data_IF_634451295391
#
_entry.id   IF_634451295391
#
_cell.length_a   1.000
_cell.length_b   1.000
_cell.length_c   1.000
_cell.angle_alpha   90.00
_cell.angle_beta   90.00
_cell.angle_gamma   90.00
#
_symmetry.space_group_name_H-M   'P 1'
#
loop_
_entity.id
_entity.type
_entity.pdbx_description
1 polymer ?
#
# COMPACT_ATOMS: atom_id res chain seq x y z
N UNK A 1 33.00 -69.49 -4.86
CA UNK A 1 32.14 -69.15 -3.87
C UNK A 1 32.99 -67.71 -3.94
N UNK A 2 31.36 -66.91 -4.37
CA UNK A 2 31.97 -65.10 -4.83
C UNK A 2 31.09 -65.01 -4.93
N UNK A 3 30.30 -64.25 -4.00
CA UNK A 3 29.51 -63.04 -3.40
C UNK A 3 29.87 -61.85 -4.47
N UNK A 4 29.43 -61.79 -5.46
CA UNK A 4 29.25 -60.55 -6.13
C UNK A 4 28.00 -59.41 -5.39
N UNK A 5 28.56 -58.25 -4.83
CA UNK A 5 27.71 -57.02 -4.31
C UNK A 5 27.67 -56.34 -5.16
N UNK A 6 26.66 -56.68 -6.04
CA UNK A 6 25.53 -55.17 -6.63
C UNK A 6 25.43 -53.79 -6.29
N UNK A 7 26.56 -53.12 -5.77
CA UNK A 7 25.88 -51.64 -5.37
C UNK A 7 25.16 -51.19 -6.65
N UNK A 8 24.06 -50.65 -6.38
CA UNK A 8 23.03 -50.27 -7.32
C UNK A 8 23.25 -48.91 -6.74
N UNK A 9 24.00 -48.33 -7.39
CA UNK A 9 24.28 -46.33 -7.41
C UNK A 9 22.25 -46.48 -7.36
N UNK A 10 22.10 -45.50 -6.79
CA UNK A 10 20.66 -45.17 -7.02
C UNK A 10 21.17 -43.72 -7.53
N UNK A 11 20.80 -43.41 -8.28
CA UNK A 11 20.45 -42.21 -8.89
C UNK A 11 19.69 -41.06 -8.17
N UNK A 12 19.74 -40.48 -7.36
CA UNK A 12 18.81 -39.69 -6.84
C UNK A 12 18.80 -38.52 -7.91
N UNK A 13 16.92 -38.84 -8.76
CA UNK A 13 16.66 -37.84 -9.75
C UNK A 13 16.60 -36.75 -8.85
N UNK A 14 17.62 -35.95 -9.04
CA UNK A 14 17.70 -34.39 -8.04
C UNK A 14 16.24 -33.47 -9.02
N UNK A 15 15.19 -33.86 -8.73
CA UNK A 15 14.08 -32.73 -8.67
C UNK A 15 14.14 -31.28 -8.11
N UNK A 16 14.64 -30.29 -8.97
CA UNK A 16 15.19 -29.19 -8.42
C UNK A 16 14.34 -28.61 -7.50
N UNK A 17 14.29 -28.69 -6.07
CA UNK A 17 12.90 -28.25 -5.15
C UNK A 17 12.12 -26.94 -6.00
N UNK A 18 11.35 -26.48 -5.29
CA UNK A 18 10.51 -25.14 -5.52
C UNK A 18 11.65 -24.34 -5.64
N UNK A 19 12.56 -24.40 -4.73
CA UNK A 19 13.26 -22.96 -4.15
C UNK A 19 14.40 -23.08 -5.17
N UNK A 20 14.89 -23.61 -5.74
CA UNK A 20 15.63 -23.46 -6.68
C UNK A 20 15.18 -23.76 -7.99
N UNK A 21 14.10 -23.76 -8.25
CA UNK A 21 13.30 -23.04 -9.51
C UNK A 21 13.35 -21.48 -9.73
N UNK A 22 12.80 -20.91 -8.54
CA UNK A 22 12.74 -19.45 -8.64
C UNK A 22 14.71 -19.11 -8.26
N UNK A 23 15.41 -19.76 -7.71
CA UNK A 23 16.96 -18.93 -7.68
C UNK A 23 17.55 -19.24 -9.22
N UNK A 24 16.78 -20.09 -9.94
CA UNK A 24 17.75 -19.98 -11.56
C UNK A 24 18.06 -18.88 -11.56
N UNK A 25 19.50 -19.15 -12.66
CA UNK A 25 19.40 -17.31 -13.27
C UNK A 25 18.77 -16.68 -14.22
N UNK A 26 17.95 -17.79 -14.69
CA UNK A 26 17.06 -17.05 -15.64
C UNK A 26 15.56 -16.30 -14.74
N UNK A 27 15.39 -16.90 -13.81
CA UNK A 27 14.58 -16.14 -13.10
C UNK A 27 14.64 -15.22 -12.19
N UNK A 28 16.26 -15.32 -11.61
CA UNK A 28 16.27 -14.34 -10.68
C UNK A 28 16.90 -12.81 -12.16
N UNK A 29 16.99 -12.99 -12.80
CA UNK A 29 16.98 -11.85 -14.23
C UNK A 29 15.69 -11.60 -14.31
N UNK A 30 15.10 -12.31 -14.43
CA UNK A 30 13.41 -12.09 -14.75
C UNK A 30 13.00 -11.14 -13.49
N UNK A 31 12.98 -11.54 -12.13
CA UNK A 31 12.63 -10.97 -11.09
C UNK A 31 13.42 -9.66 -10.97
N UNK A 32 14.49 -9.41 -11.02
CA UNK A 32 15.47 -7.89 -11.55
C UNK A 32 14.68 -6.63 -11.99
N UNK A 33 14.30 -7.61 -13.43
CA UNK A 33 14.11 -6.68 -13.94
C UNK A 33 11.94 -6.44 -13.57
N UNK A 34 11.46 -6.99 -13.60
CA UNK A 34 10.04 -6.97 -12.72
C UNK A 34 10.13 -5.91 -11.42
N UNK A 35 11.26 -6.23 -11.00
CA UNK A 35 11.64 -4.78 -9.47
C UNK A 35 11.57 -3.94 -10.20
N UNK A 36 12.62 -3.54 -11.08
CA UNK A 36 12.83 -2.09 -11.47
C UNK A 36 11.80 -1.60 -12.35
N UNK A 37 10.98 -1.98 -13.10
CA UNK A 37 9.36 -1.88 -13.73
C UNK A 37 8.72 -1.19 -12.69
N UNK A 38 8.72 -2.23 -11.68
CA UNK A 38 7.46 -1.98 -10.82
C UNK A 38 7.48 -0.56 -9.85
N UNK A 39 9.47 -0.48 -9.93
CA UNK A 39 10.30 0.48 -9.20
C UNK A 39 9.64 1.66 -9.61
N UNK A 40 10.32 1.62 -11.15
CA UNK A 40 9.20 3.04 -12.15
C UNK A 40 7.90 3.20 -12.08
N UNK A 41 7.34 2.38 -12.22
CA UNK A 41 5.98 2.86 -12.07
C UNK A 41 5.35 3.25 -10.71
N UNK A 42 5.90 2.86 -9.70
CA UNK A 42 5.72 3.44 -8.22
C UNK A 42 5.82 5.03 -8.49
N UNK A 43 7.44 5.15 -8.70
CA UNK A 43 7.48 6.48 -8.93
C UNK A 43 6.71 7.60 -9.52
N UNK A 44 6.83 7.57 -10.83
CA UNK A 44 5.59 7.78 -11.64
C UNK A 44 4.34 8.08 -11.19
N UNK A 45 3.73 7.04 -10.76
CA UNK A 45 1.99 7.04 -10.20
C UNK A 45 2.34 7.55 -8.84
N UNK A 46 3.10 7.71 -7.85
CA UNK A 46 3.57 8.03 -6.63
C UNK A 46 3.20 9.89 -6.87
N UNK A 47 3.38 10.28 -7.93
CA UNK A 47 3.32 12.01 -8.10
C UNK A 47 1.85 11.99 -7.57
N UNK A 48 0.76 11.44 -7.91
CA UNK A 48 -0.41 11.43 -8.19
C UNK A 48 -0.96 11.67 -6.59
N UNK A 49 -0.74 10.55 -5.26
CA UNK A 49 -0.82 10.51 -4.24
C UNK A 49 -0.87 11.94 -3.23
N UNK A 50 0.35 12.46 -3.82
CA UNK A 50 0.98 13.80 -3.11
C UNK A 50 -0.06 15.19 -3.84
N UNK A 51 -0.52 15.00 -5.29
CA UNK A 51 -1.64 16.17 -5.38
C UNK A 51 -2.95 16.03 -5.45
N UNK A 52 -3.46 14.61 -5.14
CA UNK A 52 -4.73 14.65 -5.12
C UNK A 52 -4.88 15.25 -3.45
N UNK A 53 -4.17 14.56 -2.33
CA UNK A 53 -4.20 15.69 -0.89
C UNK A 53 -4.33 16.99 -1.06
N UNK A 54 -3.12 17.28 -1.57
CA UNK A 54 -3.10 19.22 -1.61
C UNK A 54 -3.79 19.71 -2.44
N UNK A 55 -3.52 19.55 -4.01
CA UNK A 55 -4.49 20.50 -4.69
C UNK A 55 -6.06 20.19 -4.92
N UNK A 56 -6.41 18.72 -4.47
CA UNK A 56 -7.70 18.44 -4.84
C UNK A 56 -8.63 19.26 -4.08
N UNK A 57 -8.14 19.42 -2.70
CA UNK A 57 -8.95 20.11 -1.58
C UNK A 57 -9.18 21.41 -2.02
N UNK A 58 -7.83 22.09 -2.07
CA UNK A 58 -8.10 23.09 -2.97
C UNK A 58 -8.89 23.63 -3.91
N UNK A 59 -8.78 22.83 -4.73
CA UNK A 59 -9.86 22.35 -6.37
C UNK A 59 -11.57 22.51 -5.22
N UNK A 60 -11.54 21.44 -4.47
CA UNK A 60 -12.84 20.89 -3.96
C UNK A 60 -13.45 22.35 -3.28
N UNK A 61 -12.98 23.38 -2.47
CA UNK A 61 -12.82 24.52 -2.03
C UNK A 61 -13.36 25.88 -3.02
N UNK A 62 -12.25 25.59 -3.78
CA UNK A 62 -12.54 26.92 -5.21
C UNK A 62 -13.75 26.59 -6.01
N UNK A 63 -14.37 25.09 -6.14
CA UNK A 63 -15.60 24.43 -7.05
C UNK A 63 -17.04 25.02 -6.27
N UNK A 64 -16.71 25.18 -5.00
CA UNK A 64 -17.95 24.86 -3.89
C UNK A 64 -18.14 25.70 -3.40
N UNK A 65 -16.79 27.02 -3.02
CA UNK A 65 -17.12 28.15 -2.25
C UNK A 65 -17.08 27.96 -1.02
N UNK A 66 -17.14 26.29 -0.25
CA UNK A 66 -16.77 25.83 0.89
C UNK A 66 -15.66 25.31 1.70
N UNK A 67 -15.54 25.40 2.69
CA UNK A 67 -14.44 24.59 3.32
C UNK A 67 -14.65 22.89 3.66
N UNK A 68 -15.54 23.07 3.66
CA UNK A 68 -16.96 21.47 4.21
C UNK A 68 -16.14 20.45 3.47
N UNK A 69 -15.97 20.82 1.94
CA UNK A 69 -15.67 19.99 0.95
C UNK A 69 -14.03 19.83 0.81
N UNK A 70 -13.00 20.37 1.39
CA UNK A 70 -11.85 20.40 1.14
C UNK A 70 -11.83 18.58 1.57
N UNK A 71 -12.01 18.09 1.89
CA UNK A 71 -12.01 16.74 2.46
C UNK A 71 -12.24 15.28 0.82
N UNK A 72 -13.44 15.74 0.37
CA UNK A 72 -14.32 15.24 -0.28
C UNK A 72 -13.36 14.11 -1.55
N UNK A 73 -12.26 15.04 -2.18
CA UNK A 73 -11.37 14.27 -3.01
C UNK A 73 -10.57 13.44 -2.51
N UNK A 74 -10.32 13.21 -1.28
CA UNK A 74 -9.23 12.36 -0.61
C UNK A 74 -10.32 11.20 -0.67
N UNK A 75 -11.32 11.76 0.13
CA UNK A 75 -12.69 10.62 0.33
C UNK A 75 -12.91 9.82 -0.82
N UNK A 76 -13.16 10.49 -1.42
CA UNK A 76 -13.65 9.80 -3.03
C UNK A 76 -12.23 9.09 -3.42
N UNK A 77 -10.71 9.37 -3.45
CA UNK A 77 -9.95 8.88 -3.26
C UNK A 77 -10.02 7.08 -2.88
N UNK A 78 -9.97 7.64 -1.93
CA UNK A 78 -9.64 6.45 -0.69
C UNK A 78 -11.25 5.30 -0.89
N UNK A 79 -12.53 5.14 -1.33
CA UNK A 79 -13.22 4.73 -1.65
C UNK A 79 -12.95 4.12 -2.72
N UNK A 80 -12.46 4.72 -3.99
CA UNK A 80 -11.92 4.62 -5.67
C UNK A 80 -10.95 2.94 -5.34
N UNK A 81 -9.87 3.60 -4.50
CA UNK A 81 -8.99 2.70 -4.00
C UNK A 81 -9.41 1.11 -2.97
N UNK A 82 -10.65 1.25 -1.92
CA UNK A 82 -11.11 0.42 -1.56
C UNK A 82 -11.79 -0.82 -2.73
N UNK A 83 -13.02 0.33 -3.44
CA UNK A 83 -13.75 -1.05 -4.64
C UNK A 83 -12.80 -1.13 -5.33
N UNK A 84 -11.82 -0.38 -5.72
CA UNK A 84 -11.03 -1.08 -7.06
C UNK A 84 -10.05 -2.12 -6.55
N UNK A 85 -9.92 -2.38 -5.21
CA UNK A 85 -8.70 -3.32 -4.97
C UNK A 85 -8.99 -4.66 -4.94
N UNK A 86 -10.01 -5.11 -4.51
CA UNK A 86 -10.74 -6.49 -5.08
C UNK A 86 -11.32 -6.64 -6.81
N UNK A 87 -11.50 -5.80 -7.50
CA UNK A 87 -11.92 -6.33 -8.88
C UNK A 87 -10.58 -6.21 -9.58
N UNK A 88 -9.07 -5.61 -9.48
CA UNK A 88 -7.99 -5.55 -9.85
C UNK A 88 -7.46 -6.89 -9.45
N UNK A 89 -7.26 -7.51 -8.22
CA UNK A 89 -7.16 -8.66 -7.40
C UNK A 89 -7.66 -9.77 -8.66
N UNK A 90 -9.16 -9.67 -8.73
CA UNK A 90 -9.78 -10.79 -9.66
C UNK A 90 -8.93 -10.46 -11.16
N UNK A 91 -9.10 -9.48 -11.88
CA UNK A 91 -8.42 -9.50 -13.21
C UNK A 91 -7.15 -10.00 -12.66
N UNK A 92 -5.80 -9.43 -11.86
CA UNK A 92 -4.98 -10.63 -11.43
C UNK A 92 -5.12 -12.05 -11.68
N UNK A 93 -5.81 -12.27 -11.21
CA UNK A 93 -5.94 -13.45 -10.62
C UNK A 93 -6.27 -14.17 -11.75
N UNK A 94 -7.26 -14.04 -13.03
CA UNK A 94 -7.49 -14.40 -14.14
C UNK A 94 -6.69 -13.92 -15.40
N UNK A 95 -6.08 -13.06 -14.90
CA UNK A 95 -5.29 -11.87 -16.44
C UNK A 95 -3.81 -12.31 -16.50
N UNK A 96 -3.18 -12.21 -15.15
CA UNK A 96 -2.03 -11.73 -14.71
C UNK A 96 -1.64 -10.68 -13.89
N UNK A 97 -0.66 -10.25 -13.96
CA UNK A 97 -0.20 -9.04 -12.69
C UNK A 97 -0.52 -7.81 -13.86
N UNK A 98 0.11 -8.15 -14.94
CA UNK A 98 0.59 -6.63 -15.77
C UNK A 98 -1.20 -6.25 -16.70
N UNK A 99 -1.91 -7.09 -17.13
CA UNK A 99 -3.00 -7.14 -17.21
C UNK A 99 -4.01 -5.52 -16.11
N UNK A 100 -4.08 -6.53 -15.26
CA UNK A 100 -4.42 -5.79 -14.24
C UNK A 100 -4.20 -4.63 -13.48
N UNK A 101 -2.19 -4.50 -13.50
CA UNK A 101 -1.78 -2.90 -13.00
C UNK A 101 -1.88 -1.67 -14.14
N UNK A 102 -2.12 -2.52 -15.63
CA UNK A 102 -2.35 -1.18 -17.04
C UNK A 102 -4.05 -1.27 -16.49
N UNK A 103 -4.75 -2.01 -16.21
CA UNK A 103 -6.28 -1.55 -16.45
C UNK A 103 -6.49 -0.48 -15.19
N UNK A 104 -5.78 -0.41 -13.79
CA UNK A 104 -5.27 0.04 -13.24
C UNK A 104 -4.99 1.10 -13.01
N UNK A 105 -3.93 1.69 -13.70
CA UNK A 105 -3.34 2.91 -14.21
C UNK A 105 -3.79 3.85 -15.24
N UNK A 106 -4.46 2.68 -16.50
CA UNK A 106 -5.09 3.32 -17.45
C UNK A 106 -6.40 4.21 -17.07
N UNK A 107 -7.35 3.63 -16.04
CA UNK A 107 -8.30 4.22 -14.82
C UNK A 107 -8.06 5.55 -14.81
N UNK A 108 -7.05 5.43 -13.85
CA UNK A 108 -6.19 6.10 -12.87
C UNK A 108 -6.01 7.60 -13.63
N UNK A 109 -5.34 7.43 -14.79
CA UNK A 109 -5.20 8.33 -15.97
C UNK A 109 -6.33 9.03 -16.52
N UNK A 110 -7.81 8.12 -16.24
CA UNK A 110 -8.58 8.65 -16.56
C UNK A 110 -9.01 9.33 -15.80
N UNK A 111 -8.57 9.28 -14.40
CA UNK A 111 -9.14 10.13 -13.73
C UNK A 111 -8.45 11.40 -13.10
N UNK A 112 -7.50 11.61 -12.99
CA UNK A 112 -6.73 12.48 -13.54
C UNK A 112 -6.44 13.52 -14.48
N UNK A 113 -7.25 12.82 -15.92
CA UNK A 113 -8.20 14.05 -16.92
C UNK A 113 -9.44 14.34 -16.55
N UNK A 114 -10.24 13.83 -16.05
CA UNK A 114 -11.35 14.38 -15.65
C UNK A 114 -11.29 15.41 -14.23
N UNK A 115 -10.14 15.52 -13.37
CA UNK A 115 -9.38 16.27 -12.66
C UNK A 115 -9.21 17.35 -13.18
N UNK A 116 -8.35 17.49 -14.55
CA UNK A 116 -8.34 18.34 -15.22
C UNK A 116 -9.19 19.41 -15.62
N UNK A 117 -10.41 18.36 -16.48
CA UNK A 117 -11.19 19.09 -17.07
C UNK A 117 -12.53 19.37 -16.17
N UNK A 118 -12.37 19.15 -15.08
CA UNK A 118 -13.40 19.42 -13.96
C UNK A 118 -12.92 20.88 -13.72
N UNK A 119 -12.02 21.39 -13.89
CA UNK A 119 -10.77 23.22 -13.26
C UNK A 119 -11.80 23.47 -14.42
N UNK A 120 -12.13 23.16 -15.71
CA UNK A 120 -12.12 24.07 -17.51
C UNK A 120 -13.87 23.94 -17.34
N UNK A 121 -14.58 23.24 -17.02
CA UNK A 121 -15.43 23.31 -16.95
C UNK A 121 -16.52 23.79 -15.50
N UNK A 122 -15.90 23.63 -14.64
CA UNK A 122 -15.76 23.96 -13.12
C UNK A 122 -16.99 23.09 -12.41
N UNK A 123 -16.92 22.26 -12.91
CA UNK A 123 -18.00 21.05 -12.59
C UNK A 123 -17.12 20.17 -11.43
N UNK A 124 -17.65 20.20 -9.82
CA UNK A 124 -17.48 19.66 -9.23
C UNK A 124 -17.88 17.94 -8.82
N UNK A 125 -18.60 17.74 -9.69
CA UNK A 125 -18.73 16.36 -9.78
C UNK A 125 -17.92 15.53 -10.42
N UNK A 126 -17.43 16.17 -11.58
CA UNK A 126 -16.30 15.66 -12.32
C UNK A 126 -14.40 15.60 -11.43
N UNK A 127 -14.70 16.17 -10.64
CA UNK A 127 -13.68 16.06 -9.57
C UNK A 127 -13.46 15.32 -8.73
N UNK A 128 -15.07 14.81 -8.40
CA UNK A 128 -15.23 13.79 -6.79
C UNK A 128 -14.68 12.50 -8.14
N UNK A 129 -15.53 12.26 -9.39
CA UNK A 129 -15.30 11.19 -9.97
C UNK A 129 -13.62 10.67 -10.57
N UNK A 130 -13.06 11.64 -10.69
CA UNK A 130 -11.59 11.98 -10.82
C UNK A 130 -10.87 11.47 -9.69
N UNK A 131 -11.29 11.91 -8.53
CA UNK A 131 -11.12 11.58 -7.47
C UNK A 131 -10.86 9.88 -6.96
N UNK A 132 -12.07 9.22 -7.18
CA UNK A 132 -12.22 8.22 -6.87
C UNK A 132 -11.52 7.09 -7.95
N UNK A 133 -11.75 7.76 -9.28
CA UNK A 133 -10.60 7.28 -10.45
C UNK A 133 -9.12 6.97 -10.12
N UNK A 134 -8.67 8.32 -9.46
CA UNK A 134 -7.32 8.21 -9.22
C UNK A 134 -7.07 7.70 -7.80
N UNK A 135 -7.87 7.08 -7.34
CA UNK A 135 -8.08 6.27 -6.56
C UNK A 135 -7.81 4.56 -6.70
N UNK A 136 -7.87 4.59 -7.89
CA UNK A 136 -7.39 3.18 -8.77
C UNK A 136 -6.34 2.96 -8.96
N UNK A 137 -5.21 4.23 -8.88
CA UNK A 137 -3.87 4.10 -8.70
C UNK A 137 -3.07 3.94 -7.82
N UNK A 138 -4.03 3.97 -6.55
CA UNK A 138 -3.60 3.80 -5.07
C UNK A 138 -3.40 2.48 -4.52
N UNK A 139 -4.72 1.52 -5.46
CA UNK A 139 -5.09 0.54 -5.37
C UNK A 139 -3.95 -0.15 -6.10
N UNK A 140 -3.39 0.46 -7.38
CA UNK A 140 -2.40 -0.25 -8.39
C UNK A 140 -1.00 -0.11 -7.66
N UNK A 141 -0.82 1.17 -6.67
CA UNK A 141 0.56 0.84 -5.88
C UNK A 141 0.27 0.01 -4.82
N UNK A 142 -0.44 -0.54 -4.39
CA UNK A 142 -0.72 -1.56 -3.02
C UNK A 142 -0.67 -2.73 -3.96
N UNK A 143 -0.96 -2.90 -4.87
CA UNK A 143 -1.34 -4.36 -5.73
C UNK A 143 0.17 -4.72 -6.37
N UNK A 144 1.45 -3.71 -6.42
CA UNK A 144 2.66 -3.66 -6.65
C UNK A 144 3.73 -4.29 -5.83
N UNK A 145 3.16 -3.84 -4.74
CA UNK A 145 3.92 -4.47 -3.49
C UNK A 145 4.01 -6.10 -3.81
N UNK A 146 2.97 -6.60 -3.63
CA UNK A 146 2.36 -8.35 -3.91
C UNK A 146 3.04 -8.85 -4.85
N UNK A 147 3.24 -7.81 -6.42
CA UNK A 147 3.12 -8.35 -7.67
C UNK A 147 5.58 -8.57 -7.23
N UNK A 148 5.53 -7.81 -6.78
CA UNK A 148 7.19 -7.72 -6.18
C UNK A 148 7.51 -9.00 -5.72
N UNK A 149 6.56 -10.20 -4.97
CA UNK A 149 6.92 -11.02 -3.92
C UNK A 149 6.92 -12.20 -4.89
N UNK A 150 5.65 -11.93 -6.21
CA UNK A 150 5.46 -13.03 -7.24
C UNK A 150 6.58 -14.17 -7.43
N UNK A 151 8.29 -13.46 -7.74
CA UNK A 151 9.25 -14.25 -8.21
C UNK A 151 10.37 -14.34 -7.29
N UNK A 152 9.73 -13.57 -5.78
CA UNK A 152 10.81 -13.75 -4.79
C UNK A 152 11.05 -14.87 -4.02
N UNK A 153 12.26 -15.17 -3.52
CA UNK A 153 12.62 -16.32 -2.84
C UNK A 153 11.95 -16.01 -1.32
N UNK A 154 12.05 -17.32 -0.57
CA UNK A 154 11.87 -16.87 1.20
C UNK A 154 12.63 -15.85 1.35
N UNK A 155 13.78 -15.84 1.49
CA UNK A 155 14.72 -15.26 1.79
C UNK A 155 14.58 -13.58 1.52
N UNK A 156 14.09 -12.88 0.40
CA UNK A 156 14.36 -11.77 0.00
C UNK A 156 12.67 -10.74 -0.04
N UNK A 157 11.57 -12.01 0.22
CA UNK A 157 10.22 -11.58 -0.41
C UNK A 157 9.71 -9.96 0.53
N UNK A 158 10.15 -9.77 1.96
CA UNK A 158 10.03 -8.71 2.46
C UNK A 158 10.76 -7.43 1.62
N UNK A 159 12.07 -7.32 1.70
CA UNK A 159 12.90 -6.77 0.96
C UNK A 159 12.61 -6.59 -0.86
N UNK A 160 12.39 -7.11 -0.73
CA UNK A 160 11.79 -6.94 -2.45
C UNK A 160 10.52 -6.34 -2.09
N UNK A 161 9.73 -6.44 -1.41
CA UNK A 161 8.35 -6.02 -1.51
C UNK A 161 8.46 -4.06 -0.86
N UNK A 162 9.14 -4.04 0.14
CA UNK A 162 9.75 -2.94 0.73
C UNK A 162 10.56 -2.02 -0.19
N UNK A 163 10.97 -2.68 -1.46
CA UNK A 163 11.62 -1.87 -2.01
C UNK A 163 10.98 -0.86 -2.78
N UNK A 164 9.87 -1.86 -3.67
CA UNK A 164 8.71 -1.11 -4.14
C UNK A 164 8.04 -0.22 -3.67
N UNK A 165 7.87 -0.58 -2.55
CA UNK A 165 7.16 0.45 -1.93
C UNK A 165 7.56 1.75 -1.49
N UNK A 166 8.85 1.41 -1.29
CA UNK A 166 10.22 2.72 -1.30
C UNK A 166 10.42 3.82 -2.18
N UNK A 167 10.00 2.83 -3.57
CA UNK A 167 9.95 3.83 -4.77
C UNK A 167 9.14 4.78 -4.63
N UNK A 168 7.78 4.56 -4.29
CA UNK A 168 6.73 5.55 -4.11
C UNK A 168 7.05 6.66 -3.19
N UNK A 169 7.83 6.68 -2.40
CA UNK A 169 9.03 8.10 -1.97
C UNK A 169 9.26 9.30 -2.78
N UNK A 170 9.63 8.86 -3.74
CA UNK A 170 9.83 9.63 -4.73
C UNK A 170 9.06 10.82 -5.12
N UNK A 171 7.88 10.26 -5.72
CA UNK A 171 6.65 10.31 -6.41
C UNK A 171 5.87 11.17 -4.88
N UNK A 172 5.54 10.37 -3.68
CA UNK A 172 4.92 11.08 -2.74
C UNK A 172 5.30 12.70 -1.97
N UNK A 173 6.51 12.57 -2.19
CA UNK A 173 7.42 13.28 -1.70
C UNK A 173 7.35 15.17 -2.73
N UNK A 174 7.50 14.37 -4.06
CA UNK A 174 7.39 15.28 -4.99
C UNK A 174 6.19 16.07 -5.41
N UNK A 175 5.06 15.23 -5.37
CA UNK A 175 3.62 15.73 -5.46
C UNK A 175 3.20 17.01 -4.93
N UNK A 176 3.08 17.12 -3.62
CA UNK A 176 3.22 18.47 -3.39
C UNK A 176 3.64 19.84 -3.93
N UNK A 177 4.94 19.32 -3.93
CA UNK A 177 5.49 21.09 -4.02
C UNK A 177 5.16 21.15 -5.65
N UNK A 178 4.46 20.11 -6.39
CA UNK A 178 4.57 20.75 -8.19
C UNK A 178 2.95 21.97 -7.99
N UNK A 179 2.59 21.93 -6.99
CA UNK A 179 1.66 23.46 -6.98
C UNK A 179 2.29 24.62 -7.43
N UNK A 180 3.90 24.40 -7.13
CA UNK A 180 4.88 25.55 -7.83
C UNK A 180 4.68 25.83 -9.18
N UNK A 181 4.26 24.63 -10.04
CA UNK A 181 4.56 24.64 -11.27
C UNK A 181 2.67 24.94 -11.89
N UNK A 182 1.83 24.94 -11.08
CA UNK A 182 0.40 25.37 -11.63
C UNK A 182 0.78 26.88 -12.11
N UNK A 183 1.01 28.06 -11.97
CA UNK A 183 0.95 28.88 -12.89
C UNK A 183 1.95 29.03 -14.17
N UNK A 184 2.76 28.87 -13.75
CA UNK A 184 3.97 28.18 -15.66
C UNK A 184 3.25 27.65 -16.38
N UNK A 185 2.10 26.47 -16.06
CA UNK A 185 1.93 25.55 -16.70
C UNK A 185 0.59 26.01 -17.23
N UNK A 186 -0.08 26.79 -16.45
CA UNK A 186 -1.19 27.85 -17.06
C UNK A 186 -1.11 28.13 -18.17
N UNK A 187 -0.02 29.27 -18.16
CA UNK A 187 0.14 30.02 -18.77
C UNK A 187 0.80 29.18 -20.18
N UNK A 188 1.19 28.35 -20.42
CA UNK A 188 1.80 27.49 -21.23
C UNK A 188 0.75 26.50 -21.97
N UNK A 189 -0.48 26.40 -21.00
CA UNK A 189 -1.69 25.80 -21.76
C UNK A 189 -2.86 26.18 -21.77
N UNK A 190 -2.83 27.03 -21.06
CA UNK A 190 -4.31 27.79 -21.08
C UNK A 190 -5.47 27.00 -20.39
N UNK A 191 -4.63 26.48 -18.96
CA UNK A 191 -5.73 25.64 -18.37
C UNK A 191 -5.73 26.12 -16.97
N UNK A 192 -7.05 26.54 -16.23
CA UNK A 192 -6.29 26.72 -14.66
C UNK A 192 -5.44 26.62 -13.99
N UNK A 193 -5.16 26.91 -13.28
CA UNK A 193 -3.77 26.64 -12.50
C UNK A 193 -3.93 25.76 -12.09
N UNK A 194 -4.94 25.54 -10.59
CA UNK A 194 -4.83 24.20 -10.12
C UNK A 194 -5.31 22.78 -10.73
N UNK A 195 -6.27 23.11 -11.94
CA UNK A 195 -5.96 21.64 -13.25
C UNK A 195 -5.17 21.44 -13.63
N UNK A 196 -3.94 22.73 -13.92
CA UNK A 196 -3.08 22.78 -15.14
C UNK A 196 -1.91 21.88 -13.86
N UNK A 197 -1.70 21.32 -12.70
CA UNK A 197 -0.73 20.79 -11.85
C UNK A 197 -1.13 19.09 -12.02
N UNK A 198 -2.58 18.57 -12.41
CA UNK A 198 -3.27 17.44 -12.30
C UNK A 198 -2.53 17.07 -13.89
N UNK A 199 -1.42 17.48 -14.97
CA UNK A 199 -0.99 17.21 -15.74
C UNK A 199 0.11 16.03 -15.67
N UNK A 200 0.68 16.30 -14.35
CA UNK A 200 2.03 15.91 -14.01
C UNK A 200 1.35 14.35 -13.36
N UNK A 201 0.00 13.94 -12.40
CA UNK A 201 -0.30 13.07 -12.04
C UNK A 201 -0.44 11.95 -13.51
N UNK A 202 -1.12 13.02 -14.70
CA UNK A 202 -1.81 11.89 -16.00
C UNK A 202 -0.62 11.83 -16.69
N UNK A 203 0.28 12.71 -16.96
CA UNK A 203 1.60 11.72 -17.59
C UNK A 203 2.37 10.78 -16.70
N UNK A 204 2.76 11.04 -15.49
CA UNK A 204 3.01 10.30 -14.57
C UNK A 204 2.25 8.41 -14.67
N UNK A 205 1.18 8.52 -14.65
CA UNK A 205 -0.24 7.10 -14.36
C UNK A 205 -0.02 6.82 -15.61
N UNK A 206 -0.19 7.66 -16.87
CA UNK A 206 -0.31 7.23 -18.34
C UNK A 206 1.64 6.63 -18.57
N UNK A 207 2.76 7.04 -18.52
CA UNK A 207 4.12 6.74 -18.24
C UNK A 207 4.06 5.30 -17.36
N UNK A 208 3.84 5.11 -15.94
CA UNK A 208 3.99 4.04 -15.43
C UNK A 208 2.75 2.86 -16.16
N UNK A 209 1.54 3.23 -16.26
CA UNK A 209 1.15 2.54 -17.68
C UNK A 209 1.72 2.10 -19.29
N UNK A 210 2.42 2.61 -19.89
CA UNK A 210 3.15 2.05 -20.61
C UNK A 210 4.34 1.62 -19.87
N UNK A 211 5.02 1.81 -19.27
CA UNK A 211 6.00 1.21 -18.61
C UNK A 211 5.68 -0.47 -18.32
N UNK A 212 4.71 -0.45 -17.64
CA UNK A 212 3.70 -1.73 -17.22
C UNK A 212 3.33 -2.62 -18.66
N UNK A 213 2.76 -1.95 -19.47
CA UNK A 213 2.01 -2.41 -20.59
C UNK A 213 3.61 -3.04 -22.05
N UNK A 214 4.39 -2.14 -21.44
CA UNK A 214 5.86 -2.74 -22.53
C UNK A 214 6.39 -3.70 -21.93
N UNK A 215 6.61 -3.46 -20.60
CA UNK A 215 7.94 -4.27 -19.87
C UNK A 215 7.19 -5.26 -18.95
N UNK A 216 6.06 -5.20 -18.70
CA UNK A 216 5.66 -6.39 -17.79
C UNK A 216 5.89 -7.57 -18.64
N UNK A 217 7.01 -7.99 -19.13
CA UNK A 217 6.62 -9.58 -20.25
C UNK A 217 7.98 -10.54 -20.30
N UNK A 218 7.58 -11.49 -19.49
CA UNK A 218 6.85 -12.21 -19.36
C UNK A 218 6.22 -11.43 -18.04
N UNK A 219 4.28 -12.23 -18.04
CA UNK A 219 3.87 -11.69 -16.34
C UNK A 219 4.63 -12.62 -15.43
N UNK A 220 4.88 -12.02 -14.15
CA UNK A 220 5.43 -12.18 -12.80
C UNK A 220 4.51 -13.78 -12.52
N UNK A 221 3.34 -13.04 -12.29
CA UNK A 221 2.57 -14.18 -11.29
C UNK A 221 1.93 -15.36 -12.29
N UNK A 222 2.07 -15.31 -13.82
CA UNK A 222 1.91 -16.29 -14.62
C UNK A 222 2.60 -17.12 -14.46
N UNK A 223 4.39 -16.36 -14.86
CA UNK A 223 5.22 -17.53 -14.40
C UNK A 223 5.68 -18.15 -13.25
N UNK A 224 5.37 -17.51 -12.43
CA UNK A 224 5.38 -18.16 -10.95
C UNK A 224 4.49 -19.51 -11.03
N UNK A 225 3.40 -19.42 -11.04
CA UNK A 225 1.96 -20.51 -11.22
C UNK A 225 3.23 -21.43 -12.43
N UNK A 226 3.02 -21.05 -13.23
CA UNK A 226 4.27 -21.90 -14.70
C UNK A 226 5.01 -22.90 -13.98
N UNK A 227 6.19 -22.14 -12.53
CA UNK A 227 7.10 -22.95 -11.96
C UNK A 227 6.20 -23.83 -10.63
N UNK A 228 5.66 -23.27 -10.06
CA UNK A 228 4.58 -24.41 -9.14
C UNK A 228 3.99 -25.69 -9.86
N UNK A 229 4.12 -25.62 -11.32
CA UNK A 229 3.31 -26.70 -12.14
C UNK A 229 2.14 -26.85 -12.09
N UNK A 230 1.28 -25.38 -12.05
CA UNK A 230 0.39 -25.12 -12.10
C UNK A 230 -0.20 -25.33 -13.50
N UNK A 231 -1.16 -26.40 -14.16
CA UNK A 231 -1.31 -26.80 -15.16
C UNK A 231 -2.15 -25.70 -16.16
N UNK A 232 -3.11 -25.29 -15.21
CA UNK A 232 -3.91 -24.34 -16.07
C UNK A 232 -3.50 -22.64 -16.32
N UNK A 233 -2.37 -22.90 -16.51
CA UNK A 233 -1.49 -21.18 -16.58
C UNK A 233 -2.24 -21.18 -17.97
N UNK A 234 -2.55 -20.05 -17.84
CA UNK A 234 -3.03 -19.13 -19.42
C UNK A 234 -5.11 -19.62 -19.38
N UNK A 235 -4.96 -20.29 -18.42
CA UNK A 235 -7.13 -20.35 -18.83
C UNK A 235 -7.22 -19.37 -17.74
N UNK A 236 -8.26 -18.29 -18.31
CA UNK A 236 -8.98 -17.52 -17.57
C UNK A 236 -10.00 -18.34 -16.18
N UNK A 237 -9.35 -18.59 -14.99
CA UNK A 237 -10.00 -19.16 -13.72
C UNK A 237 -10.84 -18.19 -13.39
N UNK A 238 -12.03 -18.95 -13.32
CA UNK A 238 -13.64 -18.37 -12.84
C UNK A 238 -13.27 -17.67 -11.88
N UNK A 239 -13.79 -16.77 -11.45
CA UNK A 239 -14.14 -16.13 -10.08
C UNK A 239 -14.01 -16.20 -8.97
N UNK A 240 -12.48 -16.33 -8.22
CA UNK A 240 -12.50 -16.51 -6.93
C UNK A 240 -13.20 -15.79 -5.82
N UNK A 241 -14.79 -16.37 -5.43
CA UNK A 241 -15.65 -15.21 -4.76
C UNK A 241 -15.01 -14.65 -3.55
N UNK A 242 -15.41 -13.73 -2.77
CA UNK A 242 -14.90 -12.85 -1.76
C UNK A 242 -14.78 -14.04 -0.66
N UNK A 243 -16.07 -14.53 -0.60
CA UNK A 243 -16.50 -15.20 0.55
C UNK A 243 -15.42 -16.62 0.25
N UNK A 244 -14.92 -17.17 -0.38
CA UNK A 244 -13.47 -17.94 -0.48
C UNK A 244 -12.41 -16.92 -0.01
N UNK A 245 -12.11 -15.83 -0.36
CA UNK A 245 -10.80 -15.36 0.28
C UNK A 245 -11.10 -14.81 1.97
N UNK A 246 -12.21 -14.59 2.12
CA UNK A 246 -12.70 -14.70 3.41
C UNK A 246 -12.82 -15.97 4.37
N UNK A 247 -13.06 -17.59 3.72
CA UNK A 247 -12.86 -18.32 4.19
C UNK A 247 -11.35 -19.08 4.24
N UNK A 248 -10.54 -18.31 3.52
CA UNK A 248 -8.91 -18.80 3.44
C UNK A 248 -8.41 -18.41 4.71
N UNK A 249 -8.32 -16.84 5.20
CA UNK A 249 -7.87 -16.22 5.78
C UNK A 249 -8.32 -16.68 7.36
N UNK A 250 -9.65 -17.33 7.45
CA UNK A 250 -10.18 -17.95 8.72
C UNK A 250 -9.41 -19.38 8.92
N UNK A 251 -8.97 -19.65 7.73
CA UNK A 251 -8.25 -21.24 7.55
C UNK A 251 -6.59 -20.72 8.19
N UNK A 252 -5.94 -19.61 8.01
CA UNK A 252 -4.94 -19.00 8.03
C UNK A 252 -4.77 -18.24 9.07
N UNK A 253 -4.82 -18.40 10.39
CA UNK A 253 -4.79 -17.75 11.60
C UNK A 253 -3.83 -16.28 11.74
N UNK A 254 -2.62 -17.36 11.52
CA UNK A 254 -1.45 -16.08 10.97
C UNK A 254 -1.57 -15.03 10.50
N UNK A 255 -1.45 -15.17 8.66
CA UNK A 255 -2.54 -14.16 8.01
C UNK A 255 -3.69 -13.23 8.21
N UNK A 256 -4.75 -13.62 8.86
CA UNK A 256 -5.64 -13.14 10.39
C UNK A 256 -4.92 -12.27 10.75
N UNK A 257 -4.16 -12.56 11.46
CA UNK A 257 -3.37 -12.09 12.68
C UNK A 257 -2.26 -10.79 11.81
N UNK A 258 -1.91 -10.84 10.96
CA UNK A 258 -1.04 -9.91 10.29
C UNK A 258 -1.69 -9.11 9.55
N UNK A 259 -3.16 -9.50 9.00
CA UNK A 259 -3.80 -8.57 7.76
C UNK A 259 -4.81 -7.81 9.33
N UNK A 260 -4.74 -8.31 10.78
CA UNK A 260 -5.68 -7.29 11.69
C UNK A 260 -4.71 -6.06 12.28
N UNK A 261 -3.06 -6.62 12.43
CA UNK A 261 -2.06 -5.92 12.20
C UNK A 261 -2.19 -4.55 11.47
N UNK A 262 -2.36 -4.61 9.88
CA UNK A 262 -2.00 -4.37 9.20
C UNK A 262 -2.93 -3.12 9.43
N UNK A 263 -4.33 -3.66 9.30
CA UNK A 263 -5.59 -2.50 9.90
C UNK A 263 -5.72 -1.46 10.54
N UNK A 264 -5.18 -2.47 11.79
CA UNK A 264 -5.02 -1.37 13.21
C UNK A 264 -4.18 -0.47 13.14
N UNK A 265 -2.86 -0.19 12.30
CA UNK A 265 -1.83 0.45 12.12
C UNK A 265 -2.28 1.48 10.93
N UNK A 266 -3.16 1.02 9.89
CA UNK A 266 -3.28 1.99 9.03
C UNK A 266 -4.66 2.77 9.56
N UNK A 267 -5.65 2.44 9.93
CA UNK A 267 -6.32 3.10 10.73
C UNK A 267 -5.88 4.40 11.80
N UNK A 268 -5.22 3.69 12.79
CA UNK A 268 -4.76 4.82 13.64
C UNK A 268 -3.63 5.96 12.55
N UNK A 269 -3.02 5.44 11.97
CA UNK A 269 -2.25 6.39 11.23
C UNK A 269 -2.76 7.37 10.38
N UNK A 270 -3.76 7.06 9.66
CA UNK A 270 -4.87 7.85 9.02
C UNK A 270 -5.76 9.03 9.90
N UNK A 271 -6.10 8.33 11.14
CA UNK A 271 -6.67 8.58 12.37
C UNK A 271 -6.01 10.09 12.83
N UNK A 272 -4.68 10.09 13.26
CA UNK A 272 -3.75 10.88 14.14
C UNK A 272 -3.60 11.37 12.39
N UNK A 273 -2.91 11.46 11.56
CA UNK A 273 -2.30 12.20 10.47
C UNK A 273 -3.40 13.09 10.62
N UNK A 274 -4.50 12.66 10.04
CA UNK A 274 -5.35 13.85 9.45
C UNK A 274 -6.27 15.08 10.34
N UNK A 275 -5.76 14.47 11.44
CA UNK A 275 -6.01 15.54 12.64
C UNK A 275 -4.90 16.80 13.59
N UNK A 276 -3.84 16.05 13.35
CA UNK A 276 -2.39 16.37 13.26
C UNK A 276 -2.11 17.98 12.87
N UNK A 277 -2.79 18.04 11.08
CA UNK A 277 -2.46 19.77 10.85
C UNK A 277 -3.73 20.68 11.61
N UNK A 278 -4.94 20.10 12.07
CA UNK A 278 -5.67 20.67 12.65
C UNK A 278 -5.52 21.50 14.01
N UNK A 279 -4.74 20.26 15.55
CA UNK A 279 -4.03 20.47 16.19
C UNK A 279 -3.02 21.77 16.12
N UNK A 280 -2.05 21.47 14.98
CA UNK A 280 -0.85 22.61 15.31
C UNK A 280 -1.39 23.56 14.70
N UNK A 281 -2.15 23.75 13.92
CA UNK A 281 -2.67 25.41 13.32
C UNK A 281 -3.36 26.05 14.84
N UNK A 282 -4.39 25.08 15.53
CA UNK A 282 -4.73 25.39 16.59
C UNK A 282 -3.95 26.22 17.81
N UNK A 283 -2.88 25.83 17.62
CA UNK A 283 -1.74 26.29 18.93
C UNK A 283 -0.23 27.10 17.84
N UNK A 284 -1.22 28.06 17.01
CA UNK A 284 -0.25 29.04 16.03
C UNK A 284 0.81 28.07 15.31
N UNK A 285 0.54 27.23 15.71
CA UNK A 285 1.83 26.75 14.06
C UNK A 285 2.13 26.83 12.84
N UNK A 286 2.76 27.79 12.25
CA UNK A 286 2.73 28.03 10.65
C UNK A 286 2.57 26.88 9.68
N UNK A 287 1.74 27.61 8.19
CA UNK A 287 1.41 26.32 7.59
C UNK A 287 2.72 25.75 7.09
N UNK A 288 3.89 26.53 7.27
CA UNK A 288 5.63 25.68 6.81
C UNK A 288 5.40 24.66 7.64
N UNK A 289 5.53 24.63 8.76
CA UNK A 289 5.95 23.72 9.59
C UNK A 289 4.98 22.67 9.91
N UNK A 290 3.77 22.74 9.66
CA UNK A 290 2.77 21.84 9.68
C UNK A 290 2.68 21.29 8.24
N UNK A 291 3.08 21.85 7.17
CA UNK A 291 3.71 21.12 5.90
C UNK A 291 4.60 19.91 5.80
N UNK A 292 6.14 20.76 6.58
CA UNK A 292 7.06 19.88 7.02
C UNK A 292 6.76 18.77 7.69
N UNK A 293 6.35 18.58 8.76
CA UNK A 293 5.38 17.96 10.02
C UNK A 293 4.95 16.50 9.27
N UNK A 294 4.12 16.97 8.20
CA UNK A 294 3.45 15.82 7.53
C UNK A 294 4.51 15.49 6.49
N UNK A 295 5.15 16.06 5.53
CA UNK A 295 5.72 15.98 4.69
C UNK A 295 6.90 14.75 6.10
N UNK A 296 7.96 14.79 6.69
CA UNK A 296 8.26 13.89 7.37
C UNK A 296 7.91 12.99 8.10
N UNK A 297 6.42 12.67 8.40
CA UNK A 297 5.14 11.68 8.79
C UNK A 297 5.46 11.26 7.78
N UNK A 298 5.50 11.51 6.13
CA UNK A 298 5.26 10.95 4.72
C UNK A 298 6.48 10.37 4.79
N UNK A 299 7.51 10.71 4.92
CA UNK A 299 9.20 10.32 5.14
C UNK A 299 9.54 9.04 5.78
N UNK A 300 8.79 9.29 7.04
CA UNK A 300 8.58 8.03 7.98
C UNK A 300 8.44 6.44 6.88
N UNK A 301 6.77 6.90 6.63
CA UNK A 301 6.34 5.58 6.12
C UNK A 301 6.71 5.23 4.75
N UNK A 302 7.77 5.65 4.07
CA UNK A 302 8.25 5.44 2.81
C UNK A 302 9.75 4.64 2.49
N UNK A 303 10.40 6.02 3.28
CA UNK A 303 12.12 6.30 2.99
C UNK A 303 12.44 4.97 3.64
N UNK A 304 12.05 4.43 4.83
CA UNK A 304 12.89 3.48 5.35
C UNK A 304 12.24 1.98 5.76
N UNK A 305 11.49 1.94 4.53
CA UNK A 305 10.71 0.75 3.74
C UNK A 305 11.81 -0.09 3.51
N UNK A 306 12.71 -0.04 3.16
CA UNK A 306 13.58 -0.98 3.08
C UNK A 306 14.41 -2.19 4.11
N UNK A 307 14.62 -0.79 5.09
CA UNK A 307 14.97 -1.00 6.35
C UNK A 307 14.38 -1.92 7.10
N UNK A 308 12.65 -1.78 6.81
CA UNK A 308 11.61 -2.44 7.83
C UNK A 308 11.81 -4.12 7.13
N UNK A 309 11.62 -4.15 5.26
CA UNK A 309 12.25 -5.11 4.83
C UNK A 309 13.04 -6.36 5.29
N UNK A 310 14.22 -5.48 5.14
CA UNK A 310 15.27 -5.85 5.55
C UNK A 310 15.46 -6.78 7.56
N UNK A 311 14.88 -5.98 7.84
CA UNK A 311 14.93 -6.44 9.15
C UNK A 311 13.81 -7.73 9.66
N UNK A 312 12.58 -7.53 8.71
CA UNK A 312 11.64 -8.69 8.65
C UNK A 312 12.42 -10.12 7.74
N UNK A 313 13.34 -9.84 6.99
CA UNK A 313 14.06 -10.98 6.48
C UNK A 313 14.78 -11.85 7.41
N UNK A 314 15.42 -10.81 8.47
CA UNK A 314 16.69 -11.29 9.39
C UNK A 314 16.22 -11.28 10.45
N UNK A 315 15.18 -10.60 11.25
CA UNK A 315 14.38 -10.82 12.70
C UNK A 315 13.04 -11.70 12.78
N UNK A 316 12.33 -11.98 11.17
CA UNK A 316 11.03 -12.75 11.05
C UNK A 316 10.12 -11.15 10.93
N UNK A 317 8.95 -11.26 10.04
CA UNK A 317 8.53 -10.42 9.58
C UNK A 317 7.31 -10.27 11.02
N UNK A 318 7.06 -11.27 11.49
CA UNK A 318 6.52 -11.60 12.97
C UNK A 318 7.15 -10.06 14.01
N UNK A 319 8.38 -10.23 14.32
CA UNK A 319 8.27 -9.25 15.32
C UNK A 319 8.48 -7.87 14.52
N UNK A 320 8.73 -7.74 13.33
CA UNK A 320 8.93 -6.62 12.85
C UNK A 320 7.13 -5.97 12.71
N UNK A 321 6.09 -6.71 12.69
CA UNK A 321 5.13 -6.25 12.27
C UNK A 321 4.52 -6.07 14.28
N UNK A 322 5.03 -6.38 15.17
CA UNK A 322 5.16 -6.33 16.30
C UNK A 322 5.41 -5.55 17.16
N UNK A 323 6.83 -4.98 16.51
CA UNK A 323 7.50 -3.91 17.06
C UNK A 323 6.89 -2.37 16.05
N UNK A 324 6.48 -2.98 14.85
CA UNK A 324 5.74 -1.88 14.13
C UNK A 324 4.68 -1.28 14.87
N UNK A 325 3.81 -1.85 15.82
CA UNK A 325 2.58 -1.70 16.06
C UNK A 325 3.08 -1.22 17.56
N UNK A 326 4.19 -1.13 18.05
CA UNK A 326 4.77 -0.79 19.34
C UNK A 326 5.22 0.63 19.52
N UNK A 327 5.65 0.75 17.96
CA UNK A 327 6.20 2.36 17.36
C UNK A 327 5.12 2.81 17.79
N UNK A 328 3.58 2.25 17.37
CA UNK A 328 2.45 3.42 16.70
C UNK A 328 2.27 3.36 18.08
N UNK A 329 2.51 3.04 19.19
CA UNK A 329 1.50 3.13 20.63
C UNK A 329 2.81 4.36 20.99
N UNK A 330 3.87 3.68 21.06
CA UNK A 330 4.74 5.11 21.30
C UNK A 330 4.55 6.59 20.61
N UNK A 331 4.19 6.36 19.46
CA UNK A 331 3.86 7.69 18.67
C UNK A 331 2.93 8.55 18.95
N UNK A 332 1.73 7.58 19.41
CA UNK A 332 0.64 8.28 19.91
C UNK A 332 0.67 8.64 21.35
N UNK A 333 1.62 8.14 22.54
CA UNK A 333 1.96 8.61 23.52
C UNK A 333 2.65 10.02 23.59
N UNK A 334 3.69 10.09 22.29
CA UNK A 334 3.89 11.12 21.97
C UNK A 334 3.45 12.40 21.62
N UNK A 335 2.60 11.73 20.72
CA UNK A 335 1.65 13.05 19.94
C UNK A 335 0.59 13.30 20.90
N UNK A 336 -0.12 12.88 21.78
CA UNK A 336 -1.19 13.18 22.70
C UNK A 336 -0.73 13.85 23.64
N UNK A 337 0.90 13.59 24.48
CA UNK A 337 1.31 14.11 25.32
C UNK A 337 2.06 15.40 25.15
N UNK A 338 2.36 15.64 23.58
CA UNK A 338 3.06 16.56 22.71
C UNK A 338 2.61 18.24 23.45
N UNK A 339 1.07 18.39 23.65
CA UNK A 339 0.60 19.34 23.88
C UNK A 339 0.33 20.56 22.49
N UNK A 340 1.16 21.60 23.00
CA UNK A 340 1.33 22.22 22.57
C UNK A 340 2.87 22.63 21.31
N UNK A 341 3.98 21.65 21.82
CA UNK A 341 5.21 21.80 21.77
C UNK A 341 5.37 20.76 20.25
N UNK A 342 5.30 21.63 18.77
CA UNK A 342 5.09 21.24 17.93
C UNK A 342 6.57 19.70 17.34
N UNK A 343 7.38 20.39 18.15
CA UNK A 343 8.52 19.18 18.03
C UNK A 343 7.72 17.76 18.32
N UNK A 344 7.41 17.52 19.28
CA UNK A 344 7.13 16.46 20.20
C UNK A 344 6.14 15.82 19.28
N UNK A 345 4.81 16.75 18.96
CA UNK A 345 4.23 16.25 17.89
C UNK A 345 4.87 15.35 16.60
N UNK A 346 5.54 16.53 16.43
CA UNK A 346 6.14 15.85 14.42
C UNK A 346 6.94 14.89 15.29
N UNK A 347 8.01 14.80 15.92
CA UNK A 347 8.07 13.28 16.43
C UNK A 347 7.44 11.80 16.73
N UNK A 348 6.40 12.30 17.12
CA UNK A 348 5.03 11.42 17.21
C UNK A 348 4.75 10.91 15.70
N UNK A 349 5.09 11.80 14.80
CA UNK A 349 4.24 11.40 13.46
C UNK A 349 5.51 11.19 12.59
N UNK A 350 6.70 11.03 12.87
CA UNK A 350 7.71 9.70 12.25
C UNK A 350 7.24 8.66 12.82
N UNK A 351 7.44 8.73 13.86
CA UNK A 351 7.69 7.67 14.60
C UNK A 351 6.25 6.75 13.94
N UNK A 352 5.02 7.39 13.82
CA UNK A 352 3.59 6.78 13.32
C UNK A 352 4.05 6.65 11.96
N UNK A 353 4.81 7.43 11.37
CA UNK A 353 4.93 6.73 9.97
C UNK A 353 6.58 4.95 10.13
N UNK A 354 7.03 5.70 10.31
CA UNK A 354 8.07 4.14 10.95
C UNK A 354 7.55 3.27 11.15
N UNK A 355 6.25 2.84 12.15
CA UNK A 355 5.75 2.23 12.98
C UNK A 355 4.36 1.45 11.74
N UNK A 356 3.80 2.20 11.26
CA UNK A 356 3.12 1.90 10.14
C UNK A 356 3.59 1.14 8.93
N UNK A 357 5.29 2.12 8.61
CA UNK A 357 5.86 1.12 7.73
C UNK A 357 6.16 -0.53 7.87
N UNK A 358 6.69 -0.50 9.24
CA UNK A 358 7.21 -1.64 9.89
C UNK A 358 5.79 -2.26 9.65
N UNK A 359 4.40 -2.49 9.83
CA UNK A 359 3.56 -3.23 10.24
C UNK A 359 3.19 -3.29 9.07
N UNK A 360 3.17 -2.37 7.68
CA UNK A 360 2.60 -3.00 6.62
C UNK A 360 3.70 -3.87 5.83
N UNK A 361 4.57 -3.67 5.73
CA UNK A 361 5.67 -4.24 5.16
C UNK A 361 5.99 -5.86 5.49
N UNK A 362 5.96 -5.88 6.99
CA UNK A 362 5.92 -7.22 7.16
C UNK A 362 4.74 -8.13 7.44
N UNK A 363 3.50 -7.51 7.39
CA UNK A 363 2.32 -8.07 6.97
C UNK A 363 2.09 -8.47 6.54
N UNK A 364 2.32 -7.47 5.10
CA UNK A 364 1.81 -7.96 3.83
C UNK A 364 3.05 -9.23 3.50
N UNK A 365 4.38 -9.18 3.52
CA UNK A 365 5.12 -10.23 3.80
C UNK A 365 4.79 -11.47 4.37
N UNK A 366 3.94 -11.74 5.30
CA UNK A 366 3.55 -12.81 6.50
C UNK A 366 2.21 -13.19 5.11
N UNK A 367 0.88 -12.27 4.95
CA UNK A 367 0.21 -13.00 3.88
C UNK A 367 0.50 -13.63 2.47
N UNK A 368 1.80 -13.07 1.99
CA UNK A 368 2.27 -13.43 0.73
C UNK A 368 3.11 -14.98 0.85
N UNK A 369 3.74 -14.67 2.33
CA UNK A 369 3.87 -16.66 2.49
C UNK A 369 2.72 -17.01 3.04
N UNK A 370 2.16 -17.13 3.34
CA UNK A 370 1.30 -18.13 4.54
C UNK A 370 0.22 -18.46 3.28
N UNK A 371 -0.45 -17.69 2.60
CA UNK A 371 -1.70 -18.14 1.65
C UNK A 371 -0.82 -18.74 0.22
N UNK A 372 -0.78 -19.36 -0.55
CA UNK A 372 -0.66 -19.91 -1.59
C UNK A 372 -1.67 -20.24 -2.49
N UNK A 373 -1.37 -21.09 -3.63
CA UNK A 373 -2.32 -21.57 -4.58
C UNK A 373 -3.29 -19.96 -4.83
N UNK A 374 -4.73 -20.55 -5.52
CA UNK A 374 -5.68 -19.45 -6.18
C UNK A 374 -6.03 -18.64 -5.21
N UNK A 375 -6.11 -18.66 -4.22
CA UNK A 375 -6.76 -17.44 -3.03
C UNK A 375 -6.14 -16.73 -2.99
N UNK A 376 -4.97 -17.03 -3.18
CA UNK A 376 -3.46 -15.72 -2.87
C UNK A 376 -3.37 -14.53 -3.49
N UNK A 377 -4.13 -14.62 -4.35
CA UNK A 377 -4.09 -12.91 -4.82
C UNK A 377 -5.68 -12.00 -4.72
N UNK A 378 -6.70 -13.55 -4.22
CA UNK A 378 -8.54 -12.61 -3.94
C UNK A 378 -7.59 -12.44 -2.18
N UNK A 379 -6.72 -13.24 -1.58
CA UNK A 379 -6.82 -12.79 -0.39
C UNK A 379 -5.74 -11.68 -0.17
N UNK A 380 -4.89 -11.46 -1.12
CA UNK A 380 -3.90 -9.58 -1.01
C UNK A 380 -5.16 -8.85 -1.66
N UNK A 381 -5.85 -9.02 -2.20
CA UNK A 381 -6.75 -7.59 -3.26
C UNK A 381 -7.72 -7.52 -2.05
N UNK A 382 -8.29 -8.34 -1.17
CA UNK A 382 -9.44 -8.43 0.11
C UNK A 382 -8.53 -7.61 1.20
N UNK A 383 -7.17 -7.61 1.65
CA UNK A 383 -6.27 -7.22 2.70
C UNK A 383 -6.39 -6.13 2.22
N UNK A 384 -5.62 -5.42 0.50
CA UNK A 384 -6.01 -3.87 -0.07
C UNK A 384 -7.37 -3.63 0.28
N UNK A 385 -8.49 -3.92 -0.01
CA UNK A 385 -9.73 -3.14 0.37
C UNK A 385 -9.82 -2.92 1.78
N UNK A 386 -9.66 -3.96 2.58
CA UNK A 386 -9.85 -3.62 4.05
C UNK A 386 -8.80 -2.96 4.39
N UNK A 387 -7.62 -2.77 4.16
CA UNK A 387 -6.78 -1.36 4.98
C UNK A 387 -7.48 -0.04 4.41
N UNK A 388 -7.55 0.22 2.98
CA UNK A 388 -8.49 1.51 2.70
C UNK A 388 -9.75 1.62 3.42
N UNK A 389 -10.09 0.98 3.33
CA UNK A 389 -11.25 0.80 4.09
C UNK A 389 -11.17 1.05 5.76
N UNK A 390 -10.33 0.28 6.86
CA UNK A 390 -9.62 0.71 7.60
C UNK A 390 -9.36 2.07 7.93
N UNK A 391 -8.73 2.61 6.70
CA UNK A 391 -8.05 4.55 6.82
C UNK A 391 -9.05 4.99 6.53
N UNK A 392 -10.73 4.74 5.69
CA UNK A 392 -11.45 5.18 5.30
C UNK A 392 -12.50 5.74 6.95
N UNK A 393 -12.49 4.45 7.73
CA UNK A 393 -13.28 4.50 9.03
C UNK A 393 -12.20 5.49 9.84
N UNK A 394 -10.72 4.89 9.75
CA UNK A 394 -10.46 5.81 10.99
C UNK A 394 -10.15 7.27 10.48
N UNK A 395 -10.25 7.94 9.28
CA UNK A 395 -10.23 9.15 9.22
C UNK A 395 -11.51 9.86 9.15
N UNK A 396 -12.98 8.95 8.96
CA UNK A 396 -13.89 9.54 9.40
C UNK A 396 -14.13 9.43 10.85
N UNK A 397 -13.68 8.85 11.68
CA UNK A 397 -14.14 8.54 13.14
C UNK A 397 -12.96 9.87 14.17
N UNK A 398 -12.19 10.08 13.61
CA UNK A 398 -11.08 10.57 13.81
C UNK A 398 -11.56 12.14 14.08
N UNK A 399 -12.36 13.12 13.68
CA UNK A 399 -12.81 14.59 14.12
C UNK A 399 -14.21 13.92 14.86
N UNK A 400 -14.58 13.22 15.07
CA UNK A 400 -15.45 13.09 15.98
C UNK A 400 -14.94 12.95 17.55
N UNK A 401 -13.94 11.95 17.64
CA UNK A 401 -13.06 11.86 18.53
C UNK A 401 -12.28 12.61 19.06
N UNK A 402 -11.81 13.57 17.98
CA UNK A 402 -11.13 14.95 18.35
C UNK A 402 -12.11 15.80 18.96
N UNK A 403 -13.26 16.17 18.57
CA UNK A 403 -14.14 17.11 18.85
C UNK A 403 -14.83 16.52 20.47
N UNK A 404 -15.00 15.37 20.86
CA UNK A 404 -15.28 14.77 21.73
C UNK A 404 -13.56 14.93 22.94
N UNK A 405 -12.90 14.83 22.62
CA UNK A 405 -11.69 14.32 23.65
C UNK A 405 -10.73 14.75 23.49
N UNK A 406 -10.52 15.79 22.49
CA UNK A 406 -8.95 16.35 21.80
C UNK A 406 -8.40 15.51 21.09
N UNK A 407 -6.85 16.26 20.82
CA UNK A 407 -5.73 15.82 20.44
C UNK A 407 -5.70 14.65 21.11
N UNK A 408 -5.24 14.80 22.55
CA UNK A 408 -4.26 13.51 23.44
C UNK A 408 -5.28 12.94 23.17
N UNK A 409 -6.99 12.77 23.36
CA UNK A 409 -7.82 11.53 23.51
C UNK A 409 -8.03 10.85 22.06
N UNK A 410 -7.73 11.49 21.01
CA UNK A 410 -7.71 10.84 19.88
C UNK A 410 -6.39 9.95 19.94
N UNK A 411 -5.14 10.35 20.35
CA UNK A 411 -3.87 9.82 20.46
C UNK A 411 -3.90 8.90 21.32
N UNK A 412 -4.38 8.70 22.24
CA UNK A 412 -4.44 8.07 23.73
C UNK A 412 -5.23 6.37 22.87
N UNK A 413 -6.95 6.95 22.42
CA UNK A 413 -7.45 5.98 21.70
C UNK A 413 -6.86 5.32 20.75
N UNK A 414 -5.85 6.17 19.58
CA UNK A 414 -5.25 5.34 18.81
C UNK A 414 -4.28 4.39 19.14
N UNK A 415 -3.10 5.28 20.48
CA UNK A 415 -2.33 3.88 21.37
C UNK A 415 -2.93 2.86 22.01
N UNK A 416 -4.35 2.74 22.74
CA UNK A 416 -5.01 2.19 22.67
C UNK A 416 -5.65 0.66 21.87
N UNK A 417 -5.99 0.65 20.82
CA UNK A 417 -6.03 0.35 19.63
C UNK A 417 -4.74 -0.42 18.95
N UNK A 418 -3.96 0.44 18.54
CA UNK A 418 -2.74 -0.23 18.19
C UNK A 418 -2.16 -1.75 19.39
N UNK A 419 -2.12 -1.04 21.17
CA UNK A 419 -1.94 -2.06 21.44
C UNK A 419 -2.78 -3.38 21.99
N UNK A 420 -3.78 -3.02 21.40
CA UNK A 420 -5.10 -4.05 21.47
C UNK A 420 -4.73 -5.25 20.14
N UNK A 421 -4.18 -4.51 19.07
CA UNK A 421 -3.66 -5.40 18.00
C UNK A 421 -2.33 -6.04 18.24
N UNK A 422 -1.56 -5.80 19.10
CA UNK A 422 -0.85 -6.37 19.34
C UNK A 422 -1.02 -7.83 20.08
N UNK A 423 -2.38 -7.47 21.02
CA UNK A 423 -2.84 -8.65 21.91
C UNK A 423 -3.46 -9.90 21.30
N UNK A 424 -4.18 -8.95 19.62
CA UNK A 424 -4.78 -9.92 18.81
C UNK A 424 -4.31 -10.48 17.68
N UNK A 425 -3.13 -10.07 17.85
CA UNK A 425 -1.93 -10.66 16.99
C UNK A 425 -1.39 -12.14 17.59
N UNK A 426 -1.06 -11.88 18.88
CA UNK A 426 -0.70 -12.80 19.90
C UNK A 426 -1.46 -14.36 20.53
N UNK A 427 -2.66 -13.88 20.54
CA UNK A 427 -4.00 -14.56 20.81
C UNK A 427 -4.00 -15.80 19.10
N UNK A 428 -4.75 -14.34 17.85
CA UNK A 428 -4.74 -14.97 16.65
C UNK A 428 -3.26 -16.19 16.09
N UNK A 429 -2.21 -16.03 16.08
CA UNK A 429 -1.03 -16.56 16.18
C UNK A 429 -0.72 -17.45 16.78
N UNK A 430 -1.36 -18.03 18.07
CA UNK A 430 -1.39 -19.27 19.01
C UNK A 430 -2.67 -20.55 18.62
N UNK A 431 -3.49 -19.46 18.08
CA UNK A 431 -4.67 -20.49 17.56
C UNK A 431 -4.43 -21.51 16.57
N UNK A 432 -3.43 -21.62 15.93
CA UNK A 432 -2.88 -22.29 15.25
C UNK A 432 -1.83 -23.71 15.90
N UNK A 433 -1.70 -24.06 17.48
CA UNK A 433 -1.02 -24.96 17.71
C UNK A 433 -1.97 -25.57 18.26
N UNK A 434 -3.27 -25.28 18.77
CA UNK A 434 -4.40 -26.20 19.24
C UNK A 434 -5.28 -26.88 17.96
N UNK A 435 -5.39 -26.67 16.86
CA UNK A 435 -5.75 -27.18 15.55
C UNK A 435 -5.02 -28.08 14.82
N UNK A 436 -3.97 -28.79 15.06
CA UNK A 436 -3.60 -29.81 15.28
C UNK A 436 -2.29 -29.81 14.19
N UNK A 437 -1.75 -28.72 13.49
CA UNK A 437 -0.70 -28.76 12.25
C UNK A 437 0.74 -28.69 13.19
N UNK A 438 1.13 -30.02 12.99
CA UNK A 438 2.52 -29.70 13.15
C UNK A 438 3.71 -29.35 12.71
N UNK A 439 4.68 -28.82 12.38
CA UNK A 439 5.46 -27.84 11.43
C UNK A 439 5.69 -28.74 10.73
#
# INVERSE_FOLDING_TARGET
MGYVLYAGAVAHDITPTVQDAFAAPVVAALHRRTISLLSAAQILSGLAAGAVVSVGSLMAVSLTGSSAWAGSVSTASTLGAALSSLVLARLAASRGRRISLVTGLGLASLGATSVVLSSVWSSFVLLLLGGAFMGVGNAVNLQARFAATDLSTVRTRARDLALVVWMSTAGAVTGPNLIRLGAPLSRLTGLPELGAVFLFPLAGMFGAMLVMWLGLRPDPLLTSRALLGDADVGEPRTHVPISMAFTTLRRHPVALAALSGILVAHAVMVAVMSMTPVHMAGYGASISLVGLTVSLHIAGMYALSPVMGLLADRLGAAAVLVGGLGTIVVASVLAGLGGDSTTTVTVGLILLGLGWSAATVAGSSIIAATVTGVERVAVQGLSDSLMSLAGAGGGALAGVVLAATGYSGLSAAGGALAAAGIVAYWILSRLRVVAGEVP
#
